data_IF_607193111663
#
_entry.id   IF_607193111663
#
_cell.length_a   1.000
_cell.length_b   1.000
_cell.length_c   1.000
_cell.angle_alpha   90.00
_cell.angle_beta   90.00
_cell.angle_gamma   90.00
#
_symmetry.space_group_name_H-M   'P 1'
#
loop_
_entity.id
_entity.type
_entity.pdbx_description
1 polymer ?
#
# COMPACT_ATOMS: atom_id res chain seq x y z
N UNK A 1 -22.34 18.26 11.34
CA UNK A 1 -23.45 17.39 10.86
C UNK A 1 -23.27 16.33 12.57
N UNK A 2 -22.34 16.12 12.99
CA UNK A 2 -22.52 15.18 14.06
C UNK A 2 -22.83 16.09 15.55
N UNK A 3 -22.72 17.28 15.56
CA UNK A 3 -23.08 18.25 16.48
C UNK A 3 -24.96 18.40 16.52
N UNK A 4 -25.36 17.94 14.90
CA UNK A 4 -26.63 18.19 14.58
C UNK A 4 -27.52 16.75 15.11
N UNK A 5 -26.81 15.73 14.77
CA UNK A 5 -27.48 14.34 15.25
C UNK A 5 -26.75 13.55 16.49
N UNK A 6 -26.05 14.59 17.31
CA UNK A 6 -25.59 13.76 18.46
C UNK A 6 -24.80 12.51 18.50
N UNK A 7 -24.22 12.12 17.15
CA UNK A 7 -23.95 10.54 17.39
C UNK A 7 -22.44 10.56 16.01
N UNK A 8 -21.47 9.75 16.31
CA UNK A 8 -20.88 10.05 15.28
C UNK A 8 -21.08 9.52 13.42
N UNK A 9 -20.43 9.94 12.99
CA UNK A 9 -21.13 9.59 12.02
C UNK A 9 -20.25 8.33 11.11
N UNK A 10 -19.08 7.89 11.34
CA UNK A 10 -17.93 6.61 11.14
C UNK A 10 -16.91 6.09 12.02
N UNK A 11 -16.36 5.03 11.89
CA UNK A 11 -15.37 4.92 12.64
C UNK A 11 -14.33 5.05 11.94
N UNK A 12 -13.18 5.62 12.19
CA UNK A 12 -11.78 5.82 11.81
C UNK A 12 -10.89 4.29 12.06
N UNK A 13 -10.41 3.93 10.51
CA UNK A 13 -9.83 2.59 10.54
C UNK A 13 -8.64 3.15 9.98
N UNK A 14 -7.71 2.40 10.53
CA UNK A 14 -6.01 2.86 9.89
C UNK A 14 -5.97 2.82 7.92
N UNK A 15 -6.08 3.68 7.13
CA UNK A 15 -6.01 3.19 6.04
C UNK A 15 -4.79 2.43 5.60
N UNK A 16 -3.29 2.89 5.97
CA UNK A 16 -1.89 2.28 6.10
C UNK A 16 -2.60 0.89 6.27
N UNK A 17 -3.05 0.56 7.13
CA UNK A 17 -3.12 -0.82 7.66
C UNK A 17 -3.76 -1.55 6.37
N UNK A 18 -4.99 -0.78 6.34
CA UNK A 18 -5.27 -1.84 4.61
C UNK A 18 -4.75 -1.80 3.67
N UNK A 19 -3.59 -0.50 3.40
CA UNK A 19 -2.97 -0.75 2.25
C UNK A 19 -1.92 -2.51 2.28
N UNK A 20 -1.55 -2.46 3.46
CA UNK A 20 -1.02 -3.13 3.88
C UNK A 20 -1.13 -4.88 4.07
N UNK A 21 -2.83 -5.04 3.91
CA UNK A 21 -3.45 -6.48 4.15
C UNK A 21 -2.93 -7.13 2.67
N UNK A 22 -3.24 -6.52 2.10
CA UNK A 22 -3.28 -7.38 0.55
C UNK A 22 -1.68 -7.78 0.24
N UNK A 23 -0.62 -6.58 0.53
CA UNK A 23 0.73 -7.05 0.07
C UNK A 23 1.17 -8.26 1.02
N UNK A 24 0.59 -8.11 2.45
CA UNK A 24 1.04 -8.94 3.49
C UNK A 24 0.66 -10.63 2.63
N UNK A 25 -0.58 -11.03 2.59
CA UNK A 25 -1.64 -12.02 1.73
C UNK A 25 -0.84 -12.51 0.71
N UNK A 26 -0.45 -11.44 -0.49
CA UNK A 26 0.22 -12.04 -1.74
C UNK A 26 1.37 -12.41 -1.15
N UNK A 27 2.31 -11.59 -0.25
CA UNK A 27 3.38 -12.37 -0.28
C UNK A 27 3.36 -13.73 0.44
N UNK A 28 3.06 -13.79 1.70
CA UNK A 28 2.49 -15.23 2.15
C UNK A 28 2.00 -15.95 1.27
N UNK A 29 1.35 -15.94 0.00
CA UNK A 29 0.99 -16.98 -0.50
C UNK A 29 1.91 -17.08 -2.09
N UNK A 30 2.91 -16.25 -2.11
CA UNK A 30 3.83 -16.58 -2.66
C UNK A 30 5.21 -17.49 -2.31
N UNK A 31 5.17 -16.64 -1.14
CA UNK A 31 6.95 -17.24 -0.28
C UNK A 31 6.58 -18.23 0.69
N UNK A 32 5.11 -18.67 1.32
CA UNK A 32 4.89 -19.07 2.00
C UNK A 32 4.73 -18.76 3.42
N UNK A 33 4.19 -19.39 4.51
CA UNK A 33 3.67 -18.74 5.86
C UNK A 33 5.30 -18.40 6.13
N UNK A 34 4.86 -17.66 8.02
CA UNK A 34 5.71 -17.06 9.16
C UNK A 34 5.46 -18.04 9.97
N UNK A 35 6.84 -18.65 10.05
CA UNK A 35 7.24 -19.38 11.52
C UNK A 35 7.15 -18.60 13.21
N UNK A 36 7.01 -17.46 12.94
CA UNK A 36 7.04 -16.25 14.03
C UNK A 36 7.42 -15.21 13.94
N UNK A 37 7.47 -14.10 14.81
CA UNK A 37 7.47 -12.45 14.75
C UNK A 37 8.17 -12.07 13.96
N UNK A 38 9.39 -12.70 13.65
CA UNK A 38 10.52 -11.80 12.65
C UNK A 38 10.80 -13.19 11.37
N UNK A 39 10.10 -14.39 11.49
CA UNK A 39 10.66 -15.22 10.47
C UNK A 39 10.14 -15.39 9.51
N UNK A 40 10.49 -15.57 8.61
CA UNK A 40 9.66 -16.43 7.12
C UNK A 40 10.69 -17.55 6.83
N UNK A 41 9.26 -18.23 6.03
CA UNK A 41 10.42 -19.63 5.77
C UNK A 41 10.71 -19.64 4.30
N UNK A 42 9.83 -19.11 3.47
CA UNK A 42 9.96 -18.85 2.26
C UNK A 42 11.55 -18.69 1.47
N UNK A 43 12.02 -18.77 0.24
CA UNK A 43 12.62 -18.48 -0.29
C UNK A 43 13.06 -16.52 -0.09
N UNK A 44 11.64 -16.18 -0.66
CA UNK A 44 12.06 -14.95 -0.60
C UNK A 44 12.36 -14.35 0.50
N UNK A 45 11.48 -15.09 1.81
CA UNK A 45 11.61 -14.41 3.06
C UNK A 45 12.57 -14.74 3.99
N UNK A 46 13.48 -15.61 3.54
CA UNK A 46 14.70 -16.17 4.75
C UNK A 46 16.09 -15.43 3.81
N UNK A 47 15.86 -14.64 2.50
CA UNK A 47 16.91 -13.65 1.91
C UNK A 47 17.15 -11.85 2.94
N UNK A 48 15.75 -11.99 2.88
CA UNK A 48 14.99 -10.66 3.08
C UNK A 48 15.93 -9.87 4.76
N UNK A 49 16.37 -10.73 5.41
CA UNK A 49 17.27 -11.03 6.82
C UNK A 49 18.69 -10.16 6.36
N UNK A 50 19.46 -10.61 5.61
CA UNK A 50 20.23 -9.88 5.01
C UNK A 50 20.70 -9.16 3.62
N UNK A 51 19.50 -8.61 3.06
CA UNK A 51 19.13 -8.03 1.94
C UNK A 51 19.81 -6.95 1.91
N UNK A 52 20.34 -5.89 2.68
CA UNK A 52 21.29 -4.85 2.94
C UNK A 52 22.65 -5.11 2.89
N UNK A 53 23.37 -6.50 3.22
CA UNK A 53 24.65 -6.52 3.04
C UNK A 53 25.03 -7.23 1.19
N UNK A 54 23.75 -7.56 1.13
CA UNK A 54 24.42 -7.80 -0.79
C UNK A 54 24.26 -7.20 -1.76
N UNK A 55 25.68 -6.93 -2.54
CA UNK A 55 26.07 -6.34 -3.22
C UNK A 55 25.28 -6.15 -4.51
N UNK A 56 25.51 -4.65 -4.64
CA UNK A 56 24.28 -4.54 -6.00
C UNK A 56 24.84 -5.23 -7.12
N UNK A 57 23.77 -5.54 -8.17
CA UNK A 57 23.96 -6.40 -9.02
C UNK A 57 23.45 -5.55 -10.21
N UNK A 58 23.54 -6.22 -11.80
CA UNK A 58 22.22 -5.66 -12.81
C UNK A 58 21.06 -6.28 -12.44
N UNK A 59 19.92 -5.31 -13.09
CA UNK A 59 19.02 -5.89 -12.50
C UNK A 59 17.86 -5.45 -13.49
N UNK A 60 16.52 -6.19 -14.33
CA UNK A 60 15.66 -5.20 -15.05
C UNK A 60 15.01 -4.00 -13.86
N UNK A 61 14.57 -3.21 -14.53
CA UNK A 61 13.77 -2.04 -14.31
C UNK A 61 12.45 -2.56 -14.63
N UNK A 62 11.73 -2.02 -13.99
CA UNK A 62 10.39 -2.29 -14.06
C UNK A 62 9.11 -1.00 -14.28
N UNK A 63 8.64 -0.94 -14.78
CA UNK A 63 7.83 0.36 -15.22
C UNK A 63 6.41 0.73 -13.90
N UNK A 64 7.15 1.60 -13.63
CA UNK A 64 5.85 2.18 -12.40
C UNK A 64 5.63 3.52 -12.66
N UNK A 65 4.54 4.27 -11.88
CA UNK A 65 4.59 5.82 -11.95
C UNK A 65 5.34 6.35 -10.35
N UNK A 66 6.36 7.08 -10.49
CA UNK A 66 6.66 7.80 -8.66
C UNK A 66 5.88 8.67 -8.41
N UNK A 67 5.00 8.35 -7.57
CA UNK A 67 4.70 9.86 -6.55
C UNK A 67 5.21 11.03 -6.47
N UNK A 68 4.43 12.04 -7.23
CA UNK A 68 5.14 13.40 -6.98
C UNK A 68 4.78 13.82 -5.42
N UNK A 69 5.41 13.93 -4.02
CA UNK A 69 5.52 14.22 -2.92
C UNK A 69 5.87 14.86 -2.38
N UNK A 70 6.29 15.71 -1.25
CA UNK A 70 6.61 16.31 -0.38
C UNK A 70 8.07 15.54 0.10
N UNK A 71 8.83 15.72 -0.14
CA UNK A 71 9.83 14.77 0.84
C UNK A 71 9.59 15.49 2.79
N UNK A 72 9.49 16.52 2.56
CA UNK A 72 9.40 16.82 3.71
C UNK A 72 8.69 16.42 5.10
N UNK A 73 7.38 15.83 4.70
CA UNK A 73 6.26 15.32 5.24
C UNK A 73 6.71 13.54 5.29
N UNK A 74 7.54 12.71 4.58
CA UNK A 74 7.89 11.16 5.23
C UNK A 74 8.88 10.89 5.84
N UNK A 75 8.69 10.15 6.70
CA UNK A 75 9.29 9.29 7.54
C UNK A 75 10.60 9.00 6.81
N UNK A 76 11.86 8.05 7.24
CA UNK A 76 12.66 7.72 6.45
C UNK A 76 12.32 6.81 6.00
N UNK A 77 11.59 5.54 6.60
CA UNK A 77 11.52 4.74 5.88
C UNK A 77 10.53 4.58 4.35
N UNK A 78 9.67 5.79 4.43
CA UNK A 78 8.94 6.49 3.49
C UNK A 78 9.95 6.74 2.23
N UNK A 79 11.06 7.66 3.05
CA UNK A 79 11.89 8.28 1.71
C UNK A 79 12.46 7.04 1.28
N UNK A 80 12.79 6.36 2.11
CA UNK A 80 13.53 5.01 1.27
C UNK A 80 12.92 4.04 0.17
N UNK A 81 11.28 3.99 0.84
CA UNK A 81 10.78 3.56 -0.06
C UNK A 81 10.40 4.22 -1.59
N UNK A 82 10.34 5.08 -1.57
CA UNK A 82 10.15 6.77 -2.62
C UNK A 82 11.59 5.95 -3.25
N UNK A 83 12.83 6.26 -2.47
CA UNK A 83 14.31 6.28 -3.64
C UNK A 83 14.16 4.97 -3.91
N UNK A 84 14.02 3.87 -3.25
CA UNK A 84 14.05 2.67 -3.86
C UNK A 84 13.07 2.19 -5.15
N UNK A 85 12.30 2.33 -5.26
CA UNK A 85 10.91 2.48 -6.24
C UNK A 85 11.52 3.22 -7.32
N UNK A 86 12.03 4.59 -7.23
CA UNK A 86 12.92 5.25 -8.57
C UNK A 86 14.25 4.61 -8.64
N UNK A 87 14.90 3.84 -8.00
CA UNK A 87 16.07 3.04 -8.76
C UNK A 87 15.22 1.97 -9.63
N UNK A 88 14.79 1.02 -8.98
CA UNK A 88 14.07 0.22 -9.50
C UNK A 88 13.02 0.29 -11.28
N UNK A 89 12.64 1.64 -11.06
CA UNK A 89 11.75 2.51 -12.16
C UNK A 89 13.00 2.37 -12.98
N UNK A 90 14.25 3.28 -12.94
CA UNK A 90 15.10 3.87 -13.85
C UNK A 90 16.41 2.49 -13.62
N UNK A 91 16.29 1.55 -13.56
CA UNK A 91 17.08 0.45 -13.93
C UNK A 91 18.67 0.58 -12.76
N UNK A 92 18.76 2.23 -12.04
CA UNK A 92 20.03 2.58 -11.40
C UNK A 92 19.80 2.32 -10.17
N UNK A 93 20.43 1.63 -9.56
CA UNK A 93 20.56 2.06 -7.97
C UNK A 93 21.51 3.06 -7.63
N UNK A 94 21.66 4.05 -6.97
CA UNK A 94 22.57 5.42 -6.20
C UNK A 94 23.25 4.37 -5.40
N UNK A 95 24.46 4.40 -5.20
CA UNK A 95 25.47 3.62 -4.45
C UNK A 95 25.37 3.97 -2.78
N UNK A 96 24.86 5.74 -2.72
CA UNK A 96 24.24 6.18 -1.32
C UNK A 96 23.27 5.44 -0.80
N UNK A 97 22.68 4.97 -1.81
CA UNK A 97 20.60 4.30 -1.53
C UNK A 97 21.30 2.63 -1.08
N UNK A 98 22.44 2.33 -2.23
CA UNK A 98 22.61 0.87 -1.21
C UNK A 98 23.03 0.98 -0.18
N UNK A 99 23.52 2.27 0.64
CA UNK A 99 24.33 1.64 2.13
C UNK A 99 23.23 2.19 2.56
N UNK A 100 22.20 2.45 2.38
CA UNK A 100 21.11 2.85 3.78
C UNK A 100 20.10 1.70 3.81
N UNK A 101 20.25 1.20 5.24
CA UNK A 101 19.17 0.88 5.81
C UNK A 101 17.98 0.62 5.67
N UNK A 102 16.92 -0.41 4.76
CA UNK A 102 15.53 -0.59 4.47
C UNK A 102 14.67 -0.33 5.66
N UNK A 103 15.69 -0.52 6.97
CA UNK A 103 14.42 -0.95 8.47
C UNK A 103 14.55 -1.99 9.12
N UNK A 104 13.88 -2.65 9.80
CA UNK A 104 14.07 -3.68 10.41
C UNK A 104 13.05 -4.36 10.19
N UNK A 105 13.18 -6.01 9.97
CA UNK A 105 12.06 -7.12 9.56
C UNK A 105 10.72 -6.97 10.55
N UNK A 106 9.39 -6.44 10.39
CA UNK A 106 8.58 -6.50 11.53
C UNK A 106 7.22 -7.20 10.77
N UNK A 107 6.32 -7.98 10.97
CA UNK A 107 5.67 -8.32 10.97
C UNK A 107 4.04 -7.62 11.51
N UNK A 108 4.53 -6.66 12.00
CA UNK A 108 3.50 -5.67 12.21
C UNK A 108 3.89 -4.03 11.41
N UNK A 109 4.71 -3.99 10.87
CA UNK A 109 5.34 -3.07 10.00
C UNK A 109 5.25 -3.25 8.40
N UNK A 110 4.37 -3.45 6.86
CA UNK A 110 4.41 -3.80 5.95
C UNK A 110 5.55 -2.90 5.01
N UNK A 111 5.57 -1.92 5.25
CA UNK A 111 6.69 -0.68 4.77
C UNK A 111 7.90 -0.87 4.48
N UNK A 112 8.46 -1.73 5.66
CA UNK A 112 9.85 -2.18 5.79
C UNK A 112 10.45 -3.54 5.04
N UNK A 113 8.57 -4.10 5.09
CA UNK A 113 8.92 -5.61 4.57
C UNK A 113 9.36 -4.80 3.01
N UNK A 114 8.08 -4.22 2.33
CA UNK A 114 8.22 -3.64 1.54
C UNK A 114 9.85 -3.09 0.56
N UNK A 115 10.34 -2.18 1.71
CA UNK A 115 11.87 -1.80 1.31
C UNK A 115 13.02 -2.77 1.17
N UNK A 116 12.47 -3.64 2.07
CA UNK A 116 13.48 -4.89 2.33
C UNK A 116 13.23 -5.59 0.68
N UNK A 117 12.26 -6.04 0.40
CA UNK A 117 11.79 -7.09 -0.93
C UNK A 117 11.99 -6.06 -1.93
N UNK A 118 12.33 -4.76 -2.29
CA UNK A 118 12.38 -3.75 -3.78
C UNK A 118 14.46 -3.93 -3.24
N UNK A 119 15.07 -3.67 -2.05
CA UNK A 119 16.37 -3.55 -1.80
C UNK A 119 16.78 -5.42 -1.96
N UNK A 120 16.34 -6.43 -1.82
CA UNK A 120 16.24 -7.56 -2.20
C UNK A 120 16.51 -7.61 -3.92
N UNK A 121 15.28 -7.08 -4.32
CA UNK A 121 15.56 -7.13 -6.33
C UNK A 121 16.48 -6.31 -7.02
N UNK A 122 17.23 -5.15 -6.19
CA UNK A 122 18.09 -4.69 -6.83
C UNK A 122 19.91 -5.35 -6.46
N UNK A 123 19.75 -6.73 -5.74
CA UNK A 123 20.83 -7.09 -5.53
C UNK A 123 20.80 -8.94 -5.88
N UNK A 124 19.88 -9.03 -7.06
CA UNK A 124 19.73 -10.70 -7.53
C UNK A 124 19.75 -10.47 -8.56
N UNK A 125 20.55 -11.13 -9.46
CA UNK A 125 20.55 -11.16 -11.11
C UNK A 125 19.62 -11.85 -11.26
N UNK A 126 18.94 -12.49 -11.00
CA UNK A 126 17.77 -13.54 -11.64
C UNK A 126 17.01 -14.07 -10.59
N UNK A 127 16.08 -12.85 -10.50
CA UNK A 127 14.90 -12.76 -9.47
C UNK A 127 13.84 -13.80 -9.72
N UNK A 128 13.42 -14.36 -8.62
CA UNK A 128 12.52 -15.28 -9.25
C UNK A 128 11.31 -14.71 -9.72
N UNK A 129 10.33 -16.22 -10.43
CA UNK A 129 8.88 -14.67 -10.70
C UNK A 129 8.00 -14.58 -9.85
N UNK A 130 7.88 -15.09 -8.46
CA UNK A 130 7.34 -14.84 -7.47
C UNK A 130 7.89 -13.65 -7.04
N UNK A 131 9.35 -13.49 -6.92
CA UNK A 131 9.88 -12.26 -6.24
C UNK A 131 9.47 -10.79 -7.47
N UNK A 132 9.58 -11.62 -8.83
CA UNK A 132 8.92 -10.40 -9.56
C UNK A 132 7.60 -10.00 -9.34
N UNK A 133 6.67 -10.96 -9.06
CA UNK A 133 5.16 -10.71 -9.09
C UNK A 133 4.96 -9.80 -7.79
N UNK A 134 5.79 -9.90 -6.74
CA UNK A 134 6.03 -8.97 -5.30
C UNK A 134 6.17 -7.80 -5.49
N UNK A 135 7.67 -7.35 -6.15
CA UNK A 135 7.91 -6.47 -6.54
C UNK A 135 7.32 -5.12 -7.55
N UNK A 136 6.62 -5.74 -8.63
CA UNK A 136 5.19 -5.46 -9.25
C UNK A 136 4.28 -4.94 -8.63
N UNK A 137 3.57 -5.68 -7.69
CA UNK A 137 2.73 -5.45 -6.39
C UNK A 137 2.64 -4.06 -5.97
N UNK A 138 4.25 -4.00 -5.52
CA UNK A 138 4.87 -3.04 -4.50
C UNK A 138 5.16 -1.90 -5.08
N UNK A 139 5.02 -1.91 -6.81
CA UNK A 139 5.48 -0.45 -7.56
C UNK A 139 4.47 -0.24 -7.50
N UNK A 140 3.34 -0.82 -8.58
CA UNK A 140 2.29 -0.67 -9.37
C UNK A 140 1.04 -0.66 -7.99
N UNK A 141 0.76 -1.00 -7.36
CA UNK A 141 -0.18 -0.61 -6.38
C UNK A 141 0.25 -0.66 -4.46
N UNK A 142 0.75 -1.01 -4.27
CA UNK A 142 1.19 -0.60 -2.59
C UNK A 142 1.67 0.75 -2.42
N UNK A 143 2.72 1.08 -3.40
CA UNK A 143 3.17 2.27 -3.06
C UNK A 143 2.54 3.59 -3.28
N UNK A 144 2.02 3.34 -5.06
CA UNK A 144 1.26 4.25 -5.29
C UNK A 144 -0.31 4.72 -4.05
N UNK A 145 -0.63 3.69 -3.67
CA UNK A 145 -1.50 4.04 -3.13
C UNK A 145 -1.54 4.34 -1.16
N UNK A 146 -0.26 4.05 -0.78
CA UNK A 146 0.47 4.71 0.59
C UNK A 146 0.89 5.84 0.07
N UNK A 147 1.34 6.74 -1.27
CA UNK A 147 1.84 7.67 -0.97
C UNK A 147 0.61 9.01 -0.67
N UNK A 148 -0.25 8.24 -1.68
CA UNK A 148 -1.42 8.80 -1.71
C UNK A 148 -2.35 8.76 -0.44
N UNK A 149 -2.44 7.99 0.27
CA UNK A 149 -2.97 8.27 1.51
C UNK A 149 -2.19 9.24 3.16
N UNK A 150 -0.66 9.24 2.27
CA UNK A 150 -0.09 9.96 2.58
C UNK A 150 -0.05 11.94 2.16
N UNK A 151 -0.49 12.01 1.13
CA UNK A 151 -1.28 13.19 0.89
C UNK A 151 -2.63 13.69 1.15
N UNK A 152 -3.48 12.81 1.01
CA UNK A 152 -4.94 13.22 1.52
C UNK A 152 -5.26 11.82 2.73
N UNK A 153 -5.20 12.45 4.18
CA UNK A 153 -5.15 11.20 4.96
C UNK A 153 -6.67 11.64 5.25
N UNK A 154 -7.65 12.52 4.82
CA UNK A 154 -8.76 12.96 4.95
C UNK A 154 -10.10 11.46 5.32
N UNK A 155 -10.55 10.90 6.57
CA UNK A 155 -11.68 10.06 6.50
C UNK A 155 -12.65 10.03 4.90
N UNK A 156 -12.72 11.32 4.23
CA UNK A 156 -13.47 11.71 3.35
C UNK A 156 -13.11 10.47 2.42
N UNK A 157 -11.92 10.86 1.81
CA UNK A 157 -10.77 10.34 0.99
C UNK A 157 -10.87 8.56 0.86
N UNK A 158 -11.15 8.29 1.84
CA UNK A 158 -10.92 6.66 2.35
C UNK A 158 -11.79 5.39 1.24
N UNK A 159 -12.75 6.31 0.51
CA UNK A 159 -13.44 5.58 -0.26
C UNK A 159 -12.46 5.81 -1.56
N UNK A 160 -11.59 6.30 -2.31
CA UNK A 160 -11.02 7.04 -3.46
C UNK A 160 -9.88 6.18 -3.35
N UNK A 161 -9.04 6.01 -1.98
CA UNK A 161 -8.29 5.19 -1.48
C UNK A 161 -8.25 3.66 -1.89
N UNK A 162 -9.40 3.33 -1.24
CA UNK A 162 -10.06 1.63 -1.55
C UNK A 162 -9.94 1.01 -3.41
N UNK A 163 -10.66 2.80 -3.97
CA UNK A 163 -11.05 2.55 -5.20
C UNK A 163 -9.56 2.14 -6.02
N UNK A 164 -8.72 2.93 -5.80
CA UNK A 164 -7.05 2.86 -5.98
C UNK A 164 -6.91 2.01 -6.06
N UNK A 165 -6.99 1.09 -5.12
CA UNK A 165 -6.11 -0.41 -4.67
C UNK A 165 -6.75 -1.53 -5.36
N UNK A 166 -8.41 -1.46 -5.79
CA UNK A 166 -9.06 -2.00 -6.12
C UNK A 166 -8.67 -1.79 -7.58
N UNK A 167 -7.99 -0.56 -8.56
CA UNK A 167 -7.68 -0.67 -9.63
C UNK A 167 -6.44 -0.86 -9.74
N UNK A 168 -5.24 -0.40 -9.25
CA UNK A 168 -3.95 -0.53 -9.45
C UNK A 168 -3.28 -2.04 -9.49
N UNK A 169 -4.75 -3.01 -8.53
CA UNK A 169 -3.95 -4.67 -8.63
C UNK A 169 -4.90 -5.12 -9.55
N UNK A 170 -5.65 -4.64 -10.39
CA UNK A 170 -5.86 -5.34 -11.43
C UNK A 170 -5.30 -6.03 -12.70
N UNK A 171 -4.05 -5.64 -12.42
CA UNK A 171 -2.87 -6.25 -13.66
C UNK A 171 -2.38 -7.60 -13.27
N UNK A 172 -2.74 -7.86 -11.69
CA UNK A 172 -2.63 -9.80 -11.37
C UNK A 172 -3.62 -10.29 -12.27
N UNK A 173 -3.40 -11.89 -12.07
CA UNK A 173 -4.01 -12.77 -12.87
C UNK A 173 -5.25 -13.11 -12.10
N UNK A 174 -6.06 -13.77 -12.55
CA UNK A 174 -7.32 -14.50 -11.63
C UNK A 174 -6.82 -15.07 -10.42
N UNK A 175 -5.96 -15.93 -10.23
CA UNK A 175 -5.48 -16.92 -9.26
C UNK A 175 -4.44 -15.97 -8.43
N UNK A 176 -4.23 -14.84 -8.18
CA UNK A 176 -3.39 -13.96 -7.23
C UNK A 176 -4.96 -13.02 -7.53
N UNK A 177 -5.31 -12.80 -7.61
CA UNK A 177 -6.66 -11.94 -7.45
C UNK A 177 -7.01 -12.48 -6.17
N UNK A 178 -7.52 -13.71 -6.53
CA UNK A 178 -8.60 -14.81 -5.43
C UNK A 178 -7.84 -14.64 -4.20
N UNK A 179 -6.81 -14.11 -4.12
CA UNK A 179 -5.91 -14.22 -2.80
C UNK A 179 -6.22 -13.11 -2.43
N UNK A 180 -6.24 -11.76 -3.05
CA UNK A 180 -6.13 -10.55 -2.27
C UNK A 180 -7.30 -10.13 -2.38
N UNK A 181 -8.22 -10.19 -3.63
CA UNK A 181 -9.63 -9.46 -3.07
C UNK A 181 -10.64 -10.02 -1.75
N UNK A 182 -10.60 -11.41 -1.43
CA UNK A 182 -11.08 -11.10 -0.33
C UNK A 182 -11.04 -10.50 1.20
N UNK A 183 -9.43 -10.41 0.76
CA UNK A 183 -8.70 -9.26 1.84
C UNK A 183 -9.21 -7.56 1.57
N UNK A 184 -9.14 -7.73 0.15
CA UNK A 184 -9.34 -6.18 0.40
C UNK A 184 -10.93 -6.04 0.88
N UNK A 185 -11.69 -7.13 0.35
CA UNK A 185 -13.68 -6.73 0.50
C UNK A 185 -13.75 -6.70 2.43
N UNK A 186 -13.04 -7.83 2.68
CA UNK A 186 -13.15 -7.80 4.00
C UNK A 186 -12.94 -6.37 4.97
N UNK A 187 -11.58 -5.63 4.58
CA UNK A 187 -11.04 -4.48 5.27
C UNK A 187 -11.31 -3.58 4.59
N UNK A 188 -12.45 -3.28 3.32
CA UNK A 188 -13.00 -2.32 2.73
C UNK A 188 -14.13 -1.41 3.64
N UNK A 189 -13.43 -1.40 4.66
CA UNK A 189 -14.47 -0.34 5.80
C UNK A 189 -14.78 0.82 5.25
N UNK A 190 -13.48 1.86 4.20
CA UNK A 190 -14.16 3.25 4.08
C UNK A 190 -14.98 3.35 2.28
N UNK A 191 -15.34 1.92 2.09
CA UNK A 191 -16.23 1.43 1.13
C UNK A 191 -17.81 1.38 1.82
N UNK A 192 -18.19 1.22 2.63
CA UNK A 192 -19.24 1.58 3.38
C UNK A 192 -20.03 2.42 3.31
N UNK A 193 -21.05 2.27 3.12
CA UNK A 193 -22.41 3.56 2.47
C UNK A 193 -22.21 4.34 3.17
N UNK A 194 -21.43 5.02 4.80
CA UNK A 194 -21.73 5.38 5.69
C UNK A 194 -20.46 6.50 5.14
N UNK A 195 -19.45 6.13 5.03
CA UNK A 195 -18.39 6.59 4.54
C UNK A 195 -18.01 7.04 2.91
N UNK A 196 -18.87 6.17 1.90
CA UNK A 196 -19.44 6.87 0.67
C UNK A 196 -20.22 8.22 0.97
N UNK A 197 -21.08 8.48 1.94
CA UNK A 197 -21.51 9.51 1.90
C UNK A 197 -21.33 10.64 2.35
N UNK A 198 -19.86 10.03 3.12
CA UNK A 198 -19.40 11.49 4.08
C UNK A 198 -17.66 12.17 2.67
N UNK A 199 -18.03 10.85 1.61
CA UNK A 199 -16.94 11.79 0.53
C UNK A 199 -17.48 12.51 -0.22
N UNK A 200 -19.07 12.13 -0.47
CA UNK A 200 -20.06 13.08 -0.90
C UNK A 200 -20.16 14.51 -0.56
N UNK A 201 -20.82 14.83 1.05
CA UNK A 201 -20.17 15.75 1.22
C UNK A 201 -19.34 16.79 0.99
N UNK A 202 -18.00 16.66 0.78
CA UNK A 202 -16.57 17.16 0.39
C UNK A 202 -16.61 16.98 -1.33
N UNK A 203 -17.66 16.71 -2.33
CA UNK A 203 -17.17 16.60 -3.64
C UNK A 203 -17.25 17.69 -4.07
N UNK A 204 -16.63 17.93 -5.14
CA UNK A 204 -16.52 19.42 -5.93
C UNK A 204 -17.69 19.86 -6.51
N UNK A 205 -18.69 18.98 -6.69
CA UNK A 205 -19.71 19.50 -7.46
C UNK A 205 -21.43 19.07 -6.04
N UNK A 206 -21.69 20.59 -6.11
CA UNK A 206 -22.40 21.27 -5.31
C UNK A 206 -23.79 20.42 -5.34
N UNK A 207 -24.03 19.80 -5.95
CA UNK A 207 -25.37 18.84 -6.29
C UNK A 207 -25.02 17.41 -5.60
N UNK A 208 -24.11 17.34 -5.34
CA UNK A 208 -23.72 15.67 -5.19
C UNK A 208 -23.58 16.17 -3.63
N UNK A 209 -22.72 16.76 -3.20
CA UNK A 209 -22.94 17.49 -1.75
C UNK A 209 -24.57 17.37 -1.06
N UNK A 210 -25.08 18.64 -1.69
CA UNK A 210 -26.40 18.26 -1.03
C UNK A 210 -27.31 17.51 -1.15
N UNK A 211 -27.08 16.68 -2.37
CA UNK A 211 -27.27 14.47 -1.97
C UNK A 211 -26.86 13.87 -0.87
N UNK A 212 -25.93 14.50 -0.74
CA UNK A 212 -24.74 13.52 0.71
C UNK A 212 -25.90 14.03 2.21
N UNK A 213 -25.28 15.51 2.19
CA UNK A 213 -26.54 15.57 3.05
C UNK A 213 -27.77 15.18 3.47
N UNK A 214 -28.57 15.16 2.49
CA UNK A 214 -29.81 14.63 2.59
C UNK A 214 -29.85 13.24 2.64
N UNK A 215 -29.09 12.47 2.30
CA UNK A 215 -29.05 10.85 2.37
C UNK A 215 -29.08 11.03 4.07
N UNK A 216 -27.58 11.37 4.50
CA UNK A 216 -27.25 11.33 5.63
C UNK A 216 -28.27 12.11 6.87
N UNK A 217 -28.59 12.62 6.75
CA UNK A 217 -30.00 13.47 7.33
C UNK A 217 -30.83 12.45 7.70
N UNK A 218 -31.41 11.93 6.49
CA UNK A 218 -32.70 11.13 6.53
C UNK A 218 -32.37 9.78 7.35
N UNK A 219 -31.12 9.34 6.99
CA UNK A 219 -30.59 7.94 7.49
C UNK A 219 -30.61 7.85 9.17
N UNK A 220 -30.22 9.53 9.42
CA UNK A 220 -29.82 9.38 10.79
C UNK A 220 -30.79 10.33 12.16
N UNK A 221 -32.10 10.90 11.13
CA UNK A 221 -33.48 10.90 11.62
C UNK A 221 -34.79 10.08 11.70
N UNK A 222 -34.19 9.14 10.38
CA UNK A 222 -35.11 7.94 10.32
C UNK A 222 -35.05 6.93 11.72
#
# INVERSE_FOLDING_TARGET
IEEKVKRPMQWAVCLLHFNELPLRHLFQFLDGDTTGPTTLKGPIGTELNNCEKLPLVKFASVECEIPDIDRSILSKDQQYLLDISSAVQSGICPIDLSHREPGPLSHARWLTMANRILRLYVSVEYPSDEHKIVVHFILKSYMPVWFNIKKSKYLTDGPEHIFQTVKSSRFLPENLLQVIDPVIERNAYFAHPENLMLSMIVDKRTHIRELGLRRIIKARTS
#
